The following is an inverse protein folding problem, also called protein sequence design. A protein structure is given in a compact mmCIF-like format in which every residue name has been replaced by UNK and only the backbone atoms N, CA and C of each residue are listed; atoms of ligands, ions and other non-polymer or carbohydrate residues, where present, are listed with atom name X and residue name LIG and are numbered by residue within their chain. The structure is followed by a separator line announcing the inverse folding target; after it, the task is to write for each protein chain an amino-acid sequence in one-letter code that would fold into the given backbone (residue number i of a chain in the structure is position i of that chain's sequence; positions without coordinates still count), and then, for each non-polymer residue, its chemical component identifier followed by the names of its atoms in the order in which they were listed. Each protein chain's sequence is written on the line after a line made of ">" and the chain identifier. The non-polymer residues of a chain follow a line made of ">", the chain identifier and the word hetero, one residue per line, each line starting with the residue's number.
data_IF_661773464316
#
_entry.id   IF_661773464316
#
_cell.length_a   1.000
_cell.length_b   1.000
_cell.length_c   1.000
_cell.angle_alpha   90.00
_cell.angle_beta   90.00
_cell.angle_gamma   90.00
#
_symmetry.space_group_name_H-M   'P 1'
#
loop_
_entity.id
_entity.type
_entity.pdbx_description
1 polymer ?
#
# COMPACT_ATOMS: atom_id res chain seq x y z
N UNK A 1 6.15 7.44 34.23
CA UNK A 1 6.83 7.50 33.38
C UNK A 1 6.31 7.71 32.12
N UNK A 2 6.16 8.44 31.98
CA UNK A 2 5.89 9.65 30.71
C UNK A 2 6.33 9.09 28.96
N UNK A 3 5.25 8.75 28.42
CA UNK A 3 5.72 8.47 26.84
C UNK A 3 4.55 9.42 26.07
N UNK A 4 4.42 10.45 25.68
CA UNK A 4 3.89 10.74 24.46
C UNK A 4 4.86 9.95 22.99
N UNK A 5 3.27 10.29 21.86
CA UNK A 5 4.12 9.58 20.37
C UNK A 5 3.48 10.54 19.41
N UNK A 6 4.37 10.82 18.87
CA UNK A 6 4.93 11.61 17.31
C UNK A 6 5.18 10.48 16.79
N UNK A 7 4.59 10.28 15.65
CA UNK A 7 5.09 9.58 14.67
C UNK A 7 5.16 7.98 14.68
N UNK A 8 4.74 7.07 13.38
CA UNK A 8 4.85 5.56 13.73
C UNK A 8 6.00 5.61 12.11
N UNK A 9 6.88 4.83 12.41
CA UNK A 9 7.94 4.86 10.85
C UNK A 9 7.79 3.02 10.81
N UNK A 10 7.47 2.55 9.49
CA UNK A 10 7.59 1.46 9.04
C UNK A 10 9.10 1.21 9.02
N UNK A 11 9.13 0.00 10.25
CA UNK A 11 10.64 -0.98 9.36
C UNK A 11 10.38 -1.54 8.29
N UNK A 12 11.42 -1.28 7.77
CA UNK A 12 11.53 -2.15 6.71
C UNK A 12 11.58 -3.90 6.91
N UNK A 13 10.59 -4.59 5.81
CA UNK A 13 10.35 -5.50 6.13
C UNK A 13 9.69 -6.23 4.78
N UNK A 14 10.05 -7.86 4.43
CA UNK A 14 9.09 -8.21 3.41
C UNK A 14 8.30 -9.49 3.42
N UNK A 15 7.51 -9.70 2.41
CA UNK A 15 6.10 -10.52 2.76
C UNK A 15 6.32 -11.21 1.26
N UNK A 16 6.12 -12.65 1.55
CA UNK A 16 5.63 -13.79 0.34
C UNK A 16 3.96 -13.89 0.43
N UNK A 17 3.13 -13.96 -0.84
CA UNK A 17 1.60 -13.78 -0.98
C UNK A 17 1.57 -14.71 -2.04
N UNK A 18 0.83 -15.79 -1.75
CA UNK A 18 0.16 -16.71 -2.84
C UNK A 18 -0.88 -16.20 -3.12
N UNK A 19 -1.05 -15.56 -4.61
CA UNK A 19 -2.70 -15.65 -5.12
C UNK A 19 -3.28 -16.07 -6.30
N UNK A 20 -4.37 -16.51 -6.37
CA UNK A 20 -4.74 -17.24 -7.58
C UNK A 20 -5.87 -16.00 -8.39
N UNK A 21 -5.82 -15.87 -9.85
CA UNK A 21 -6.46 -15.18 -10.29
C UNK A 21 -6.92 -15.91 -11.96
N UNK A 22 -8.38 -15.11 -12.01
CA UNK A 22 -9.00 -15.87 -13.31
C UNK A 22 -8.88 -14.95 -14.85
N UNK A 23 -7.92 -15.41 -15.53
CA UNK A 23 -7.55 -14.81 -16.45
C UNK A 23 -8.19 -15.17 -17.61
N UNK A 24 -7.73 -14.32 -18.94
CA UNK A 24 -8.73 -15.04 -20.57
C UNK A 24 -8.47 -16.15 -20.66
N UNK A 25 -7.13 -16.54 -20.04
CA UNK A 25 -6.81 -18.55 -20.53
C UNK A 25 -7.18 -19.34 -19.16
N UNK A 26 -7.78 -18.69 -18.24
CA UNK A 26 -8.26 -19.39 -17.10
C UNK A 26 -7.94 -19.26 -15.59
N UNK A 27 -7.89 -20.41 -14.52
CA UNK A 27 -7.16 -20.39 -13.70
C UNK A 27 -5.69 -20.50 -13.50
N UNK A 28 -4.93 -19.27 -13.11
CA UNK A 28 -3.54 -18.94 -13.03
C UNK A 28 -3.27 -18.83 -11.34
N UNK A 29 -2.27 -19.38 -11.10
CA UNK A 29 -1.44 -18.95 -9.35
C UNK A 29 -0.39 -18.35 -9.88
N UNK A 30 -0.09 -17.49 -9.32
CA UNK A 30 1.02 -16.48 -8.72
C UNK A 30 1.56 -16.35 -7.49
N UNK A 31 2.78 -15.84 -7.11
CA UNK A 31 3.65 -15.88 -6.19
C UNK A 31 4.27 -14.44 -5.97
N UNK A 32 3.69 -13.21 -5.26
CA UNK A 32 3.96 -12.03 -5.39
C UNK A 32 5.07 -12.11 -4.22
N UNK A 33 6.39 -11.15 -4.51
CA UNK A 33 7.13 -10.60 -3.00
C UNK A 33 7.01 -9.27 -3.28
N UNK A 34 6.58 -8.89 -1.95
CA UNK A 34 6.32 -7.21 -1.23
C UNK A 34 7.42 -6.73 -0.11
N UNK A 35 7.80 -5.47 -0.37
CA UNK A 35 8.68 -5.16 0.65
C UNK A 35 8.17 -3.97 0.50
N UNK A 36 8.21 -3.42 2.06
CA UNK A 36 7.18 -2.22 2.51
C UNK A 36 8.76 -1.38 2.91
N UNK A 37 8.55 0.12 2.25
CA UNK A 37 9.14 0.70 2.86
C UNK A 37 8.72 2.06 3.18
N UNK A 38 9.64 2.38 4.44
CA UNK A 38 8.73 3.82 4.82
C UNK A 38 9.52 5.03 3.81
N UNK A 39 8.63 5.74 4.00
CA UNK A 39 8.98 6.87 3.18
C UNK A 39 10.30 7.83 3.73
N UNK A 40 10.28 7.55 5.15
CA UNK A 40 11.55 8.25 5.71
C UNK A 40 12.97 7.90 5.24
N UNK A 41 12.86 6.53 4.95
CA UNK A 41 13.94 5.94 5.29
C UNK A 41 14.14 6.11 3.77
N UNK A 42 13.04 6.01 2.62
CA UNK A 42 13.88 6.61 0.90
C UNK A 42 14.32 7.75 1.01
N UNK A 43 13.80 8.71 1.89
CA UNK A 43 14.38 10.18 1.57
C UNK A 43 15.63 10.63 2.37
N UNK A 44 16.12 9.12 3.34
CA UNK A 44 16.85 9.65 4.21
C UNK A 44 18.52 8.90 3.33
N UNK A 45 18.01 7.77 2.67
CA UNK A 45 18.97 7.02 1.54
C UNK A 45 19.08 8.43 0.75
N UNK A 46 18.22 8.65 -0.08
CA UNK A 46 18.33 9.55 -1.14
C UNK A 46 19.55 10.67 -0.58
N UNK A 47 19.07 11.20 0.52
CA UNK A 47 19.58 12.59 1.31
C UNK A 47 21.11 12.50 1.40
N UNK A 48 21.43 11.31 1.75
CA UNK A 48 22.87 10.41 1.95
C UNK A 48 23.86 10.18 0.73
N UNK A 49 22.82 9.87 -0.60
CA UNK A 49 23.49 10.18 -2.11
C UNK A 49 23.13 11.30 -2.58
N UNK A 50 23.08 12.09 -2.15
CA UNK A 50 22.95 13.45 -3.13
C UNK A 50 23.22 14.61 -2.13
N UNK A 51 24.16 14.31 -0.83
CA UNK A 51 24.80 15.68 -0.34
C UNK A 51 23.75 16.65 0.22
N UNK A 52 22.30 16.30 -0.26
CA UNK A 52 21.31 17.36 -0.17
C UNK A 52 20.00 16.88 0.26
N UNK A 53 19.02 17.46 1.04
CA UNK A 53 17.73 16.91 1.07
C UNK A 53 16.82 16.41 -0.18
N UNK A 54 16.31 15.02 -0.71
CA UNK A 54 16.16 15.05 -1.69
C UNK A 54 14.34 14.20 -1.71
N UNK A 55 13.77 14.74 -2.27
CA UNK A 55 11.91 14.23 -2.77
C UNK A 55 11.91 12.91 -3.33
N UNK A 56 11.00 12.14 -2.17
CA UNK A 56 10.65 11.01 -3.10
C UNK A 56 10.76 11.10 -4.37
N UNK A 57 11.03 9.58 -5.02
CA UNK A 57 10.80 9.27 -6.43
C UNK A 57 9.50 9.06 -6.85
N UNK A 58 9.48 9.89 -7.71
CA UNK A 58 8.05 9.75 -8.18
C UNK A 58 7.94 8.99 -9.39
N UNK A 59 6.44 8.29 -9.44
CA UNK A 59 6.46 7.34 -10.76
C UNK A 59 5.16 7.89 -11.27
N UNK A 60 5.30 7.71 -12.62
CA UNK A 60 3.60 8.26 -13.25
C UNK A 60 3.41 7.03 -13.96
N UNK A 61 4.23 5.85 -14.21
CA UNK A 61 3.46 4.69 -14.12
C UNK A 61 3.30 3.70 -13.44
N UNK A 62 2.10 2.86 -13.26
CA UNK A 62 1.74 2.19 -11.96
C UNK A 62 2.77 0.81 -12.01
N UNK A 63 3.13 0.25 -13.07
CA UNK A 63 3.53 -0.68 -13.22
C UNK A 63 5.14 -0.68 -14.02
N UNK A 64 5.89 -1.12 -14.06
CA UNK A 64 7.61 -0.66 -14.05
C UNK A 64 8.22 -2.01 -14.92
N UNK A 65 8.33 -2.13 -15.85
CA UNK A 65 9.22 -2.57 -16.25
C UNK A 65 10.85 -2.69 -16.60
N UNK A 66 11.65 -2.76 -15.77
CA UNK A 66 13.18 -2.71 -15.41
C UNK A 66 13.24 -3.75 -14.78
N UNK A 67 14.22 -4.48 -15.71
CA UNK A 67 14.83 -5.70 -15.10
C UNK A 67 15.66 -5.45 -14.17
N UNK A 68 16.41 -4.31 -14.00
CA UNK A 68 17.41 -4.22 -13.08
C UNK A 68 17.04 -3.95 -11.89
N UNK A 69 15.72 -3.21 -11.67
CA UNK A 69 14.86 -2.56 -10.43
C UNK A 69 14.10 -3.71 -10.08
N UNK A 70 13.85 -4.55 -10.89
CA UNK A 70 13.12 -5.85 -10.28
C UNK A 70 14.35 -6.56 -9.60
N UNK A 71 15.36 -6.87 -10.24
CA UNK A 71 16.68 -7.49 -9.75
C UNK A 71 16.88 -6.88 -7.98
N UNK A 72 17.31 -5.92 -8.02
CA UNK A 72 17.71 -5.00 -7.01
C UNK A 72 16.52 -4.85 -5.55
N UNK A 73 14.97 -5.36 -6.22
CA UNK A 73 13.88 -5.62 -5.18
C UNK A 73 13.90 -6.90 -5.11
N UNK A 74 14.54 -8.09 -5.98
CA UNK A 74 14.32 -9.25 -5.10
C UNK A 74 15.50 -9.66 -4.25
N UNK A 75 16.62 -8.83 -4.75
CA UNK A 75 18.01 -9.05 -3.38
C UNK A 75 17.32 -8.28 -2.55
N UNK A 76 17.24 -7.35 -2.13
CA UNK A 76 16.47 -6.73 -0.86
C UNK A 76 15.53 -7.40 -0.38
N UNK A 77 14.55 -7.97 -1.09
CA UNK A 77 13.49 -8.91 0.18
C UNK A 77 14.36 -10.30 0.61
N UNK A 78 15.21 -10.92 -0.24
CA UNK A 78 16.04 -12.06 0.06
C UNK A 78 16.59 -11.58 1.41
N UNK A 79 17.39 -10.27 1.34
CA UNK A 79 18.45 -10.23 2.18
C UNK A 79 17.28 -9.36 3.82
N UNK A 80 16.11 -9.02 3.81
CA UNK A 80 15.19 -9.07 4.89
C UNK A 80 14.72 -10.18 5.50
N UNK A 81 15.05 -11.29 4.87
CA UNK A 81 14.52 -12.83 5.29
C UNK A 81 15.88 -13.09 5.53
N UNK A 82 16.99 -13.20 5.21
CA UNK A 82 18.31 -14.05 6.14
C UNK A 82 19.60 -13.21 5.94
N UNK A 83 19.45 -12.08 5.63
CA UNK A 83 20.73 -11.05 5.56
C UNK A 83 21.60 -10.59 6.75
N UNK A 84 22.49 -10.07 6.70
CA UNK A 84 23.11 -9.34 7.52
C UNK A 84 22.55 -7.86 7.75
N UNK A 85 22.88 -6.74 9.03
CA UNK A 85 21.97 -5.49 8.75
C UNK A 85 22.97 -4.98 7.46
N UNK A 86 24.14 -5.36 6.98
CA UNK A 86 25.27 -4.67 6.40
C UNK A 86 24.40 -5.32 5.17
N UNK A 87 24.32 -6.21 4.20
CA UNK A 87 23.49 -6.36 3.54
C UNK A 87 21.98 -6.00 2.98
N UNK A 88 21.03 -5.88 3.82
CA UNK A 88 19.79 -5.01 3.98
C UNK A 88 19.91 -3.43 3.46
N UNK A 89 21.49 -2.98 4.23
CA UNK A 89 21.59 -1.46 3.91
C UNK A 89 22.08 -1.33 2.27
N UNK A 90 22.98 -2.43 1.94
CA UNK A 90 23.45 -2.72 0.70
C UNK A 90 22.30 -3.06 -0.12
N UNK A 91 21.23 -3.67 -0.22
CA UNK A 91 20.59 -3.99 -1.22
C UNK A 91 19.51 -2.87 -1.01
N UNK A 92 19.04 -2.12 0.19
CA UNK A 92 18.08 -1.05 0.30
C UNK A 92 18.45 -0.09 -0.56
N UNK A 93 20.03 0.45 -0.64
CA UNK A 93 20.51 1.64 -1.43
C UNK A 93 20.63 1.68 -2.43
N UNK A 94 20.98 0.18 -3.11
CA UNK A 94 21.10 -0.25 -4.88
C UNK A 94 19.21 -0.08 -5.37
N UNK A 95 18.52 -0.39 -4.44
CA UNK A 95 16.85 -0.66 -4.85
C UNK A 95 16.18 0.85 -4.77
N UNK A 96 16.63 1.99 -3.58
CA UNK A 96 16.40 3.41 -3.91
C UNK A 96 16.88 4.33 -5.09
N UNK A 97 18.15 3.69 -5.24
CA UNK A 97 19.30 4.26 -6.85
C UNK A 97 18.42 3.38 -8.12
N UNK A 98 17.36 2.72 -8.25
CA UNK A 98 17.33 2.07 -9.24
C UNK A 98 15.88 3.05 -9.20
N UNK A 99 15.42 3.22 -8.34
CA UNK A 99 13.81 3.89 -8.15
C UNK A 99 14.17 5.53 -9.04
N UNK A 100 15.36 6.05 -8.42
CA UNK A 100 15.41 7.46 -8.80
C UNK A 100 15.74 7.40 -10.28
N UNK A 101 16.37 6.74 -11.00
CA UNK A 101 17.14 6.41 -12.17
C UNK A 101 15.55 6.68 -13.03
N UNK A 102 14.52 5.71 -12.35
CA UNK A 102 13.12 5.66 -13.33
C UNK A 102 12.07 6.39 -13.03
N UNK A 103 12.01 6.94 -11.76
CA UNK A 103 11.36 7.68 -11.06
C UNK A 103 12.10 9.70 -11.04
N UNK A 104 10.85 10.31 -11.55
CA UNK A 104 11.31 11.83 -11.48
C UNK A 104 11.71 12.29 -9.75
N UNK A 105 12.25 12.83 -9.75
CA UNK A 105 12.37 13.79 -8.36
C UNK A 105 11.90 14.71 -8.91
N UNK A 106 11.69 15.42 -9.68
CA UNK A 106 10.58 16.77 -10.24
C UNK A 106 9.58 16.05 -10.36
N UNK A 107 8.25 16.92 -9.55
CA UNK A 107 6.86 16.31 -10.01
C UNK A 107 7.03 16.56 -11.72
N UNK A 108 6.56 14.84 -12.14
CA UNK A 108 6.28 14.89 -13.05
C UNK A 108 4.67 15.59 -13.89
N UNK A 109 4.69 15.97 -14.70
CA UNK A 109 3.35 16.20 -15.00
C UNK A 109 2.59 14.77 -15.13
N UNK A 110 1.45 14.65 -14.28
CA UNK A 110 1.01 13.02 -14.61
C UNK A 110 0.65 13.22 -16.10
N UNK A 111 1.17 12.10 -17.29
CA UNK A 111 0.52 11.72 -18.23
C UNK A 111 -1.00 11.36 -18.20
N UNK A 112 -1.35 11.46 -16.93
CA UNK A 112 -2.90 11.08 -16.63
C UNK A 112 -3.72 12.79 -16.56
N UNK A 113 -4.70 12.77 -17.71
CA UNK A 113 -5.33 14.13 -17.34
C UNK A 113 -5.95 13.99 -16.17
N UNK A 114 -6.67 15.06 -15.91
CA UNK A 114 -7.16 15.39 -14.30
C UNK A 114 -7.90 14.04 -13.77
N UNK A 115 -7.49 13.50 -12.66
CA UNK A 115 -8.53 12.67 -11.52
C UNK A 115 -9.72 13.45 -12.32
N UNK A 116 -11.08 12.90 -12.46
CA UNK A 116 -12.06 13.42 -12.90
C UNK A 116 -12.75 13.74 -11.60
N UNK A 117 -13.04 14.87 -11.40
CA UNK A 117 -13.76 15.46 -9.92
C UNK A 117 -14.54 14.57 -9.35
N UNK A 118 -15.52 13.86 -10.12
CA UNK A 118 -16.64 12.87 -9.41
C UNK A 118 -15.53 11.91 -9.00
N UNK A 119 -14.33 11.56 -9.43
CA UNK A 119 -13.26 10.15 -8.93
C UNK A 119 -12.97 10.87 -7.56
N UNK A 120 -12.61 12.30 -7.41
CA UNK A 120 -12.34 12.79 -6.27
C UNK A 120 -12.83 12.77 -5.36
N UNK A 121 -14.36 12.91 -5.49
CA UNK A 121 -15.44 13.43 -4.26
C UNK A 121 -15.84 11.61 -4.00
N UNK A 122 -15.60 10.49 -4.78
CA UNK A 122 -15.79 9.28 -4.35
C UNK A 122 -14.37 8.61 -3.88
N UNK A 123 -13.60 9.53 -3.77
CA UNK A 123 -12.66 8.43 -3.17
C UNK A 123 -12.42 9.56 -1.65
N UNK A 124 -13.24 10.89 -1.40
CA UNK A 124 -12.89 11.50 -0.25
C UNK A 124 -14.01 10.84 0.40
N UNK A 125 -15.36 10.40 0.02
CA UNK A 125 -16.16 9.55 0.76
C UNK A 125 -15.75 8.45 1.08
N UNK A 126 -14.81 7.58 0.30
CA UNK A 126 -14.48 6.47 0.89
C UNK A 126 -13.21 6.73 2.16
N UNK A 127 -12.63 7.73 2.23
CA UNK A 127 -11.70 8.02 2.97
C UNK A 127 -12.24 8.83 4.19
N UNK A 128 -13.11 9.52 4.14
CA UNK A 128 -13.96 9.85 5.15
C UNK A 128 -14.67 8.81 5.72
N UNK A 129 -15.61 7.88 5.47
CA UNK A 129 -16.53 6.93 5.86
C UNK A 129 -16.69 5.55 5.38
N UNK A 130 -14.97 4.84 5.47
CA UNK A 130 -14.52 3.88 5.42
C UNK A 130 -15.10 2.58 5.86
N UNK A 131 -15.25 3.03 7.48
CA UNK A 131 -16.02 2.03 8.31
C UNK A 131 -17.62 1.64 7.77
N UNK A 132 -18.36 2.74 7.15
CA UNK A 132 -19.61 2.33 6.70
C UNK A 132 -19.68 1.36 5.44
N UNK A 133 -21.28 0.57 5.13
CA UNK A 133 -21.29 -0.24 4.37
C UNK A 133 -21.65 0.63 3.10
N UNK A 134 -20.73 1.62 2.22
CA UNK A 134 -21.32 2.04 1.02
C UNK A 134 -21.45 1.46 0.17
N UNK A 135 -22.63 1.73 -0.53
CA UNK A 135 -22.66 1.26 -1.83
C UNK A 135 -22.06 1.63 -3.04
N UNK A 136 -22.35 1.08 -3.91
CA UNK A 136 -21.90 1.76 -5.32
C UNK A 136 -22.83 3.07 -6.21
N UNK A 137 -24.07 2.94 -5.33
CA UNK A 137 -24.69 4.07 -6.04
C UNK A 137 -24.78 4.72 -5.33
N UNK A 138 -24.38 4.99 -3.51
CA UNK A 138 -23.86 6.33 -3.24
C UNK A 138 -22.54 7.06 -3.87
N UNK A 139 -21.80 6.03 -3.83
CA UNK A 139 -20.21 6.28 -4.69
C UNK A 139 -20.50 7.03 -6.00
N UNK A 140 -21.78 6.79 -6.70
CA UNK A 140 -21.56 7.02 -8.30
C UNK A 140 -22.86 8.44 -8.14
N UNK A 141 -23.82 8.55 -7.38
CA UNK A 141 -24.41 9.39 -7.04
C UNK A 141 -23.81 11.01 -6.60
N UNK A 142 -22.34 10.46 -5.71
CA UNK A 142 -21.25 11.59 -5.20
C UNK A 142 -20.48 11.53 -6.70
N UNK A 143 -20.33 11.08 -7.09
CA UNK A 143 -19.23 11.04 -8.42
C UNK A 143 -20.10 11.88 -9.65
N UNK A 144 -21.16 11.87 -9.65
CA UNK A 144 -22.16 12.37 -10.72
C UNK A 144 -22.04 11.47 -11.59
N UNK A 145 -22.29 10.35 -11.84
CA UNK A 145 -21.60 9.39 -12.73
C UNK A 145 -22.18 8.30 -12.64
N UNK A 146 -22.49 7.19 -13.66
CA UNK A 146 -23.25 6.00 -13.49
C UNK A 146 -22.30 5.05 -12.95
N UNK A 147 -22.65 3.83 -12.21
CA UNK A 147 -21.80 2.89 -11.54
C UNK A 147 -20.27 2.22 -12.15
N UNK A 148 -20.72 2.32 -13.19
CA UNK A 148 -20.00 1.64 -14.49
C UNK A 148 -18.89 2.38 -14.48
N UNK A 149 -18.89 3.89 -14.90
CA UNK A 149 -18.14 4.92 -15.71
C UNK A 149 -17.33 5.22 -14.18
N UNK A 150 -17.90 5.40 -13.19
CA UNK A 150 -16.89 5.32 -11.94
C UNK A 150 -16.42 4.35 -11.69
N UNK A 151 -16.57 3.37 -11.73
CA UNK A 151 -15.63 2.13 -11.56
C UNK A 151 -14.45 1.97 -12.59
N UNK A 152 -14.54 2.35 -13.33
CA UNK A 152 -13.49 2.56 -14.82
C UNK A 152 -13.06 3.76 -14.51
N UNK A 153 -13.41 4.85 -13.88
CA UNK A 153 -12.72 5.91 -13.39
C UNK A 153 -11.71 5.95 -12.40
N UNK A 154 -12.19 5.27 -11.58
CA UNK A 154 -11.35 5.11 -10.29
C UNK A 154 -10.76 4.03 -10.36
N UNK A 155 -11.20 3.08 -11.05
CA UNK A 155 -9.83 1.90 -11.19
C UNK A 155 -8.50 2.64 -11.85
N UNK A 156 -8.90 3.35 -13.28
CA UNK A 156 -7.75 4.09 -13.84
C UNK A 156 -7.05 5.55 -12.68
N UNK A 157 -7.76 5.92 -11.98
CA UNK A 157 -6.99 6.87 -11.16
C UNK A 157 -6.57 6.59 -9.97
N UNK A 158 -6.89 5.20 -9.68
CA UNK A 158 -6.38 5.01 -8.23
C UNK A 158 -5.46 3.70 -8.42
N UNK A 159 -5.59 3.13 -9.59
CA UNK A 159 -4.88 1.87 -9.52
C UNK A 159 -5.99 0.60 -9.12
N UNK A 160 -7.39 0.72 -8.17
CA UNK A 160 -7.82 0.05 -7.21
C UNK A 160 -9.35 -0.04 -8.05
N UNK A 161 -10.32 -1.05 -7.53
CA UNK A 161 -11.58 -0.58 -7.53
C UNK A 161 -12.15 0.18 -6.40
N UNK A 162 -13.34 0.64 -6.45
CA UNK A 162 -13.31 1.28 -4.77
C UNK A 162 -13.99 0.33 -3.96
N UNK A 163 -14.44 -0.80 -3.95
CA UNK A 163 -14.57 -1.77 -2.67
C UNK A 163 -12.91 -2.48 -2.45
N UNK A 164 -12.08 -2.64 -2.98
CA UNK A 164 -10.55 -3.03 -2.91
C UNK A 164 -9.68 -1.79 -2.09
N UNK A 165 -9.91 -0.54 -2.51
CA UNK A 165 -9.82 1.15 -1.81
C UNK A 165 -10.67 0.59 -0.77
N UNK A 166 -11.30 0.55 -0.34
CA UNK A 166 -12.15 0.94 0.81
C UNK A 166 -11.30 -0.23 1.79
N UNK A 167 -11.43 -1.49 1.26
CA UNK A 167 -11.25 -2.46 2.31
C UNK A 167 -9.56 -2.28 2.42
N UNK A 168 -8.83 -1.40 1.57
CA UNK A 168 -7.32 -1.01 1.71
C UNK A 168 -7.56 0.42 3.23
N UNK A 169 -8.28 1.03 3.32
CA UNK A 169 -8.29 2.13 3.75
C UNK A 169 -9.08 0.61 5.57
N UNK A 170 -9.82 0.64 5.73
CA UNK A 170 -9.87 -0.51 6.63
C UNK A 170 -8.96 -1.26 7.31
N UNK A 171 -8.27 -1.85 6.24
CA UNK A 171 -7.12 -2.44 6.69
C UNK A 171 -5.78 -1.61 7.94
N UNK A 172 -5.96 -0.38 6.94
CA UNK A 172 -4.78 0.45 7.37
C UNK A 172 -5.43 1.37 9.17
N UNK A 173 -6.87 1.16 8.79
CA UNK A 173 -7.40 1.52 10.30
C UNK A 173 -7.69 0.29 11.16
N UNK A 174 -7.48 -0.71 10.70
CA UNK A 174 -7.68 -1.90 11.98
C UNK A 174 -6.09 -1.87 12.34
N UNK A 175 -5.22 -1.82 11.37
CA UNK A 175 -3.78 -2.00 12.41
C UNK A 175 -3.62 -0.34 13.17
N UNK A 176 -3.71 0.55 12.75
CA UNK A 176 -3.84 1.19 14.10
C UNK A 176 -4.34 1.37 15.11
N UNK A 177 -5.12 0.63 15.28
CA UNK A 177 -6.36 0.02 16.42
C UNK A 177 -5.62 -1.10 16.88
N UNK A 178 -4.75 -1.74 16.39
CA UNK A 178 -4.26 -2.89 16.97
C UNK A 178 -3.03 -2.31 17.46
N UNK A 179 -2.18 -1.07 16.87
CA UNK A 179 -0.59 -0.71 17.33
C UNK A 179 -1.53 -0.29 18.69
N UNK A 180 -2.43 0.21 19.03
CA UNK A 180 -3.00 0.89 19.78
C UNK A 180 -3.37 0.22 21.17
N UNK A 181 -3.67 -1.09 20.65
CA UNK A 181 -4.05 -1.75 21.91
C UNK A 181 -5.19 -2.87 21.55
N UNK A 182 -5.97 -2.32 20.55
CA UNK A 182 -7.23 -2.96 20.68
C UNK A 182 -6.77 -4.38 20.01
N UNK A 183 -7.97 -5.16 20.92
CA UNK A 183 -8.33 -6.96 20.19
C UNK A 183 -8.46 -6.92 18.63
N UNK A 184 -8.27 -7.84 18.19
CA UNK A 184 -8.41 -8.62 17.07
C UNK A 184 -10.01 -8.05 16.86
N UNK A 185 -10.61 -8.11 17.60
CA UNK A 185 -12.72 -8.47 17.58
C UNK A 185 -12.78 -6.65 17.44
N UNK A 186 -12.30 -6.01 18.60
CA UNK A 186 -12.50 -4.40 18.58
C UNK A 186 -11.97 -4.13 17.10
N UNK A 187 -10.76 -4.17 16.96
CA UNK A 187 -10.05 -3.44 16.01
C UNK A 187 -11.04 -3.64 14.29
N UNK A 188 -11.49 -5.03 14.28
CA UNK A 188 -12.96 -5.20 13.32
C UNK A 188 -13.93 -4.65 13.64
N UNK A 189 -14.34 -4.64 14.32
CA UNK A 189 -15.95 -3.86 14.43
C UNK A 189 -15.62 -2.10 14.24
N UNK A 190 -14.99 -1.55 14.70
CA UNK A 190 -13.88 -0.22 14.59
C UNK A 190 -13.76 0.14 13.14
N UNK A 191 -13.32 -0.83 12.82
CA UNK A 191 -12.61 -0.61 11.15
C UNK A 191 -13.48 -0.96 10.13
N UNK A 192 -14.86 -1.20 10.32
CA UNK A 192 -15.81 -1.43 9.43
C UNK A 192 -15.95 -3.18 9.02
N UNK A 193 -15.20 -4.07 9.52
CA UNK A 193 -15.08 -5.30 8.82
C UNK A 193 -16.40 -6.19 9.87
N UNK A 194 -16.57 -7.36 8.76
CA UNK A 194 -18.25 -7.69 9.23
C UNK A 194 -17.88 -8.91 10.89
N UNK A 195 -16.59 -8.85 10.90
CA UNK A 195 -16.54 -10.13 12.02
C UNK A 195 -15.02 -9.65 12.10
N UNK A 196 -14.08 -10.42 13.24
CA UNK A 196 -12.55 -10.72 13.57
C UNK A 196 -12.27 -11.54 12.30
N UNK A 197 -13.01 -12.78 11.60
CA UNK A 197 -12.39 -13.80 10.89
C UNK A 197 -12.08 -12.76 9.72
N UNK A 198 -13.36 -12.00 8.96
CA UNK A 198 -12.97 -11.27 8.02
C UNK A 198 -12.05 -10.46 8.36
N UNK A 199 -11.59 -9.62 9.11
CA UNK A 199 -10.53 -8.84 9.00
C UNK A 199 -9.19 -9.96 9.30
N UNK A 200 -9.38 -10.90 9.95
CA UNK A 200 -8.11 -11.94 10.06
C UNK A 200 -7.83 -12.47 8.61
N UNK A 201 -8.73 -13.08 7.65
CA UNK A 201 -8.53 -13.28 6.33
C UNK A 201 -7.98 -12.28 5.41
N UNK A 202 -8.48 -10.83 5.53
CA UNK A 202 -7.80 -9.88 4.85
C UNK A 202 -6.68 -9.12 5.37
N UNK A 203 -6.54 -9.40 6.67
CA UNK A 203 -5.21 -8.92 7.42
C UNK A 203 -3.93 -10.10 6.94
N UNK A 204 -4.04 -11.07 7.04
CA UNK A 204 -3.33 -11.96 6.85
C UNK A 204 -3.04 -11.86 4.95
N UNK A 205 -3.70 -11.55 4.26
CA UNK A 205 -3.85 -11.34 2.50
C UNK A 205 -3.16 -10.30 2.29
N UNK A 206 -2.98 -9.41 3.11
CA UNK A 206 -2.41 -8.07 3.05
C UNK A 206 -0.93 -8.05 3.02
N UNK A 207 -1.29 -7.84 4.95
CA UNK A 207 0.32 -8.18 6.18
C UNK A 207 0.92 -8.88 5.92
N UNK A 208 0.75 -10.22 5.46
CA UNK A 208 1.58 -11.54 5.70
C UNK A 208 1.85 -12.55 7.03
N UNK A 209 0.64 -11.66 8.03
CA UNK A 209 0.23 -12.16 9.25
C UNK A 209 -0.68 -12.02 9.71
N UNK A 210 -1.05 -12.70 10.85
CA UNK A 210 -2.41 -12.44 11.62
C UNK A 210 -2.42 -11.20 12.31
N UNK A 211 -4.07 -10.47 12.58
CA UNK A 211 -4.04 -9.50 14.01
C UNK A 211 -3.57 -9.76 14.92
N UNK A 212 -3.66 -10.90 15.70
CA UNK A 212 -2.91 -11.31 16.58
C UNK A 212 -1.80 -11.75 16.97
N UNK A 213 -1.09 -12.26 16.00
CA UNK A 213 0.46 -11.89 15.87
C UNK A 213 1.01 -10.24 15.39
N UNK A 214 0.43 -9.76 14.83
CA UNK A 214 0.66 -8.62 14.52
C UNK A 214 0.84 -7.59 16.08
N UNK A 215 -0.31 -7.92 16.50
CA UNK A 215 -0.37 -7.12 18.37
C UNK A 215 0.76 -7.59 19.05
N UNK A 216 1.44 -8.68 19.25
CA UNK A 216 2.02 -9.32 20.18
C UNK A 216 3.30 -9.16 19.72
N UNK A 217 3.97 -8.61 18.15
CA UNK A 217 4.85 -8.48 18.03
C UNK A 217 5.50 -6.79 18.19
#
# INVERSE_FOLDING_TARGET
>A
MHAHFERHVYHRHSHESHSFGVTETGLQGFTYRIVHLGPDLVAGVLADAAERPAGLPLFADPVLDDPGLAAALRRLHDALRTGSRLTQDEALAATVRGMVRRGSTRPQPTRGGKVPAGVHRARELLDAEYARDLSADELAAVAGRSRYALHRGFLKACGLAPSDYQRQVRLRAARRLLVTGHTPAEAAAEAGFADQSHLTRWFGRYYGVTPGVFRSA
#
